data_IF_137850581634
#
_entry.id   IF_137850581634
#
_cell.length_a   1.000
_cell.length_b   1.000
_cell.length_c   1.000
_cell.angle_alpha   90.00
_cell.angle_beta   90.00
_cell.angle_gamma   90.00
#
_symmetry.space_group_name_H-M   'P 1'
#
loop_
_entity.id
_entity.type
_entity.pdbx_description
1 polymer ?
#
# COMPACT_ATOMS: atom_id res chain seq x y z
N UNK A 1 -26.78 -48.81 -16.54
CA UNK A 1 -25.82 -49.76 -16.24
C UNK A 1 -24.87 -48.47 -16.05
N UNK A 2 -24.77 -48.29 -14.53
CA UNK A 2 -24.56 -49.39 -13.56
C UNK A 2 -25.11 -48.05 -12.29
N UNK A 3 -25.88 -48.49 -11.45
CA UNK A 3 -26.32 -48.38 -9.80
C UNK A 3 -26.25 -46.56 -9.80
N UNK A 4 -27.44 -46.07 -8.85
CA UNK A 4 -28.46 -46.66 -8.19
C UNK A 4 -27.79 -47.83 -6.95
N UNK A 5 -27.24 -46.62 -6.42
CA UNK A 5 -27.27 -46.61 -4.64
C UNK A 5 -26.80 -45.68 -3.59
N UNK A 6 -27.92 -45.01 -3.39
CA UNK A 6 -28.45 -44.86 -1.85
C UNK A 6 -29.49 -44.55 -1.65
N UNK A 7 -29.96 -45.41 -1.10
CA UNK A 7 -31.42 -45.03 -0.29
C UNK A 7 -30.99 -45.21 1.09
N UNK A 8 -30.28 -45.28 2.05
CA UNK A 8 -30.12 -45.26 3.29
C UNK A 8 -29.31 -44.24 3.93
N UNK A 9 -28.62 -43.24 3.49
CA UNK A 9 -27.67 -42.34 3.78
C UNK A 9 -27.94 -40.70 4.11
N UNK A 10 -29.27 -40.38 4.07
CA UNK A 10 -29.65 -39.30 4.23
C UNK A 10 -29.14 -38.13 4.85
N UNK A 11 -28.81 -38.46 6.34
CA UNK A 11 -28.15 -37.58 6.85
C UNK A 11 -26.57 -37.20 7.31
N UNK A 12 -25.56 -38.28 6.72
CA UNK A 12 -24.19 -38.35 6.84
C UNK A 12 -23.55 -38.05 5.91
N UNK A 13 -24.19 -37.82 4.46
CA UNK A 13 -23.57 -37.15 3.46
C UNK A 13 -23.90 -35.89 3.66
N UNK A 14 -24.77 -35.75 4.13
CA UNK A 14 -25.04 -33.95 4.25
C UNK A 14 -23.86 -33.12 5.34
N UNK A 15 -23.82 -34.31 6.62
CA UNK A 15 -23.18 -33.42 7.18
C UNK A 15 -21.12 -33.28 6.81
N UNK A 16 -21.01 -34.55 6.07
CA UNK A 16 -19.63 -35.02 5.10
C UNK A 16 -19.62 -33.24 4.28
N UNK A 17 -20.76 -33.46 3.53
CA UNK A 17 -20.35 -32.03 2.17
C UNK A 17 -20.39 -30.91 3.23
N UNK A 18 -21.41 -30.65 4.16
CA UNK A 18 -21.26 -29.45 4.59
C UNK A 18 -19.96 -29.19 5.82
N UNK A 19 -18.74 -30.21 5.82
CA UNK A 19 -17.65 -30.11 6.93
C UNK A 19 -16.56 -30.14 5.20
N UNK A 20 -16.98 -30.51 4.10
CA UNK A 20 -15.90 -30.21 3.33
C UNK A 20 -16.21 -29.12 2.75
N UNK A 21 -17.61 -28.19 2.29
CA UNK A 21 -17.92 -27.09 2.27
C UNK A 21 -17.56 -26.20 3.16
N UNK A 22 -17.36 -25.87 4.09
CA UNK A 22 -17.16 -25.24 5.78
C UNK A 22 -15.55 -25.52 5.49
N UNK A 23 -14.58 -26.75 5.51
CA UNK A 23 -13.51 -26.14 5.53
C UNK A 23 -12.72 -25.71 4.03
N UNK A 24 -13.44 -26.25 2.87
CA UNK A 24 -12.95 -25.20 1.90
C UNK A 24 -12.84 -23.75 1.76
N UNK A 25 -14.06 -23.33 2.19
CA UNK A 25 -14.39 -22.15 2.40
C UNK A 25 -14.04 -21.38 3.69
N UNK A 26 -13.39 -22.05 4.66
CA UNK A 26 -12.19 -21.72 5.34
C UNK A 26 -10.75 -21.57 5.07
N UNK A 27 -9.99 -22.90 4.08
CA UNK A 27 -9.15 -22.65 3.81
C UNK A 27 -9.24 -21.81 2.64
N UNK A 28 -9.66 -21.29 1.38
CA UNK A 28 -9.53 -20.66 0.68
C UNK A 28 -9.56 -19.42 0.91
N UNK A 29 -10.69 -18.74 2.31
CA UNK A 29 -10.67 -17.40 2.91
C UNK A 29 -9.75 -16.98 3.71
N UNK A 30 -9.00 -18.18 4.24
CA UNK A 30 -7.45 -18.10 5.23
C UNK A 30 -6.16 -17.93 3.88
N UNK A 31 -6.13 -18.64 2.62
CA UNK A 31 -5.21 -18.27 1.81
C UNK A 31 -4.96 -16.93 1.02
N UNK A 32 -6.74 -16.33 0.65
CA UNK A 32 -7.32 -14.84 -0.04
C UNK A 32 -6.49 -14.19 0.88
N UNK A 33 -6.61 -13.61 2.26
CA UNK A 33 -5.69 -13.78 2.88
C UNK A 33 -4.56 -13.05 2.83
N UNK A 34 -3.95 -14.30 3.00
CA UNK A 34 -1.94 -14.31 2.77
C UNK A 34 -1.85 -13.45 1.73
N UNK A 35 -2.84 -13.19 0.71
CA UNK A 35 -2.25 -12.90 -0.83
C UNK A 35 -2.52 -11.57 -0.64
N UNK A 36 -3.77 -11.01 -0.44
CA UNK A 36 -4.27 -9.36 -0.35
C UNK A 36 -3.12 -8.96 0.65
N UNK A 37 -2.19 -9.41 2.07
CA UNK A 37 -1.83 -8.59 2.47
C UNK A 37 -0.06 -8.96 2.16
N UNK A 38 0.10 -9.57 1.90
CA UNK A 38 1.66 -9.67 0.71
C UNK A 38 1.42 -8.64 -0.09
N UNK A 39 0.41 -8.51 -0.78
CA UNK A 39 0.86 -7.06 -1.80
C UNK A 39 0.25 -5.84 -1.45
N UNK A 40 -0.27 -5.47 0.11
CA UNK A 40 -0.20 -4.68 0.98
C UNK A 40 0.95 -4.05 1.27
N UNK A 41 2.06 -5.02 2.06
CA UNK A 41 3.04 -5.22 2.19
C UNK A 41 3.99 -4.48 1.60
N UNK A 42 4.24 -5.21 0.14
CA UNK A 42 4.77 -4.89 -0.76
C UNK A 42 4.43 -3.20 -1.39
N UNK A 43 3.13 -3.18 -1.52
CA UNK A 43 2.41 -1.55 -1.77
C UNK A 43 3.26 -0.50 -0.69
N UNK A 44 3.51 -0.56 0.55
CA UNK A 44 3.72 0.08 1.47
C UNK A 44 5.29 0.03 1.71
N UNK A 45 5.99 -0.80 1.25
CA UNK A 45 7.63 -0.64 1.20
C UNK A 45 7.81 -0.37 0.24
N UNK A 46 7.54 -0.25 -1.12
CA UNK A 46 7.73 0.11 -2.36
C UNK A 46 7.31 1.74 -2.62
N UNK A 47 6.51 2.15 -2.09
CA UNK A 47 6.23 3.62 -1.44
C UNK A 47 6.64 4.45 -0.29
N UNK A 48 7.04 3.59 0.81
CA UNK A 48 8.35 4.26 1.55
C UNK A 48 9.74 4.60 0.89
N UNK A 49 9.85 3.78 -0.15
CA UNK A 49 11.07 3.72 -0.11
C UNK A 49 11.72 4.30 -2.00
N UNK A 50 10.55 4.93 -2.32
CA UNK A 50 10.61 5.42 -3.95
C UNK A 50 11.41 6.81 -3.55
N UNK A 51 12.66 7.20 -3.80
CA UNK A 51 12.90 8.21 -4.47
C UNK A 51 12.56 9.41 -4.86
N UNK A 52 12.07 8.51 -6.01
CA UNK A 52 11.38 9.66 -7.38
C UNK A 52 10.08 9.81 -7.16
N UNK A 53 9.21 9.23 -6.37
CA UNK A 53 7.92 9.81 -5.87
C UNK A 53 8.26 11.06 -5.23
N UNK A 54 9.58 10.73 -3.80
CA UNK A 54 9.34 11.62 -2.91
C UNK A 54 10.19 13.08 -3.35
N UNK A 55 11.12 12.29 -4.32
CA UNK A 55 11.72 13.92 -4.94
C UNK A 55 10.31 15.23 -5.37
N UNK A 56 9.96 14.22 -6.54
CA UNK A 56 8.79 15.04 -7.18
C UNK A 56 7.58 15.50 -6.36
N UNK A 57 6.85 15.02 -5.24
CA UNK A 57 6.14 15.66 -3.69
C UNK A 57 7.02 16.63 -3.38
N UNK A 58 8.68 16.87 -2.67
CA UNK A 58 9.48 17.76 -2.62
C UNK A 58 9.22 19.23 -3.32
N UNK A 59 10.04 18.63 -5.02
CA UNK A 59 9.78 19.63 -6.11
C UNK A 59 8.51 20.34 -6.12
N UNK A 60 7.27 19.68 -5.86
CA UNK A 60 6.15 20.49 -5.83
C UNK A 60 5.74 21.16 -4.93
N UNK A 61 6.36 21.01 -3.45
CA UNK A 61 6.44 22.38 -2.31
C UNK A 61 6.35 23.58 -2.71
N UNK A 62 5.98 24.34 -1.50
CA UNK A 62 5.86 25.76 -1.33
C UNK A 62 6.18 26.66 0.07
N UNK A 63 7.03 27.22 0.04
CA UNK A 63 8.30 27.62 -1.20
C UNK A 63 9.51 26.53 -1.40
N UNK A 64 9.36 26.22 -3.05
CA UNK A 64 10.69 25.72 -3.63
C UNK A 64 11.99 26.05 -3.41
N UNK A 65 12.82 24.88 -3.94
CA UNK A 65 14.43 25.64 -3.76
C UNK A 65 14.99 25.20 -2.09
N UNK A 66 15.03 24.21 -1.35
CA UNK A 66 15.76 23.70 -0.33
C UNK A 66 16.92 22.41 -0.83
N UNK A 67 17.36 22.68 -0.10
CA UNK A 67 18.38 20.78 0.15
C UNK A 67 17.31 19.89 1.27
N UNK A 68 17.68 18.90 1.14
CA UNK A 68 16.84 17.61 1.48
C UNK A 68 17.93 16.52 2.07
N UNK A 69 18.26 17.31 2.92
CA UNK A 69 19.40 16.04 3.77
C UNK A 69 18.82 14.40 4.66
N UNK A 70 17.65 14.45 4.48
CA UNK A 70 17.04 13.28 5.28
C UNK A 70 15.42 13.00 4.75
N UNK A 71 14.82 12.35 4.53
CA UNK A 71 13.66 12.39 4.78
C UNK A 71 13.06 10.70 4.95
N UNK A 72 11.94 10.83 5.50
CA UNK A 72 10.99 9.42 6.15
C UNK A 72 10.11 9.43 5.33
N UNK A 73 9.31 8.23 4.81
CA UNK A 73 8.01 7.99 4.72
C UNK A 73 7.68 6.61 5.41
N UNK A 74 6.28 7.00 5.79
CA UNK A 74 5.50 5.37 6.80
C UNK A 74 4.22 5.91 6.08
N UNK A 75 3.78 4.15 6.30
CA UNK A 75 2.57 3.85 5.33
C UNK A 75 2.14 2.15 6.20
N UNK A 76 1.19 2.25 7.10
CA UNK A 76 1.20 1.14 7.68
C UNK A 76 0.02 0.46 6.54
N UNK A 77 0.45 -1.11 6.13
CA UNK A 77 -0.04 -2.27 5.26
C UNK A 77 -1.58 -2.06 5.20
N UNK A 78 -1.74 -2.23 6.14
CA UNK A 78 -3.78 -2.33 7.22
C UNK A 78 -4.64 -0.59 6.27
N UNK A 79 -3.49 0.07 6.52
CA UNK A 79 -4.40 1.14 5.74
C UNK A 79 -4.29 1.77 4.02
N UNK A 80 -4.25 0.16 3.58
CA UNK A 80 -4.07 0.25 2.33
C UNK A 80 -5.10 -0.32 1.56
N UNK A 81 -6.19 0.35 1.19
CA UNK A 81 -6.93 -0.93 0.06
C UNK A 81 -6.70 -1.03 -1.26
N UNK A 82 -6.94 -2.50 -1.38
CA UNK A 82 -6.43 -2.88 -2.87
C UNK A 82 -7.58 -3.25 -3.84
N UNK A 83 -7.95 -2.72 -4.47
CA UNK A 83 -8.88 -3.53 -6.10
C UNK A 83 -7.98 -4.42 -6.92
N UNK A 84 -7.72 -5.93 -6.02
CA UNK A 84 -7.12 -6.56 -7.61
C UNK A 84 -7.87 -7.00 -8.99
N UNK A 85 -8.98 -6.89 -8.99
CA UNK A 85 -9.53 -6.70 -10.24
C UNK A 85 -9.18 -5.88 -11.54
N UNK A 86 -8.99 -4.65 -10.47
CA UNK A 86 -8.65 -2.94 -11.49
C UNK A 86 -7.43 -2.85 -11.07
N UNK A 87 -6.61 -3.86 -10.90
CA UNK A 87 -5.47 -3.31 -10.02
C UNK A 87 -5.06 -1.86 -9.36
N UNK A 88 -5.66 -1.64 -8.81
CA UNK A 88 -5.76 -0.23 -8.27
C UNK A 88 -5.40 -0.11 -6.70
N UNK A 89 -4.88 0.85 -6.22
CA UNK A 89 -4.77 0.41 -4.62
C UNK A 89 -5.22 2.39 -4.07
N UNK A 90 -5.35 2.17 -2.81
CA UNK A 90 -5.67 3.94 -2.08
C UNK A 90 -4.74 3.10 -0.89
N UNK A 91 -3.94 4.27 -0.35
CA UNK A 91 -3.44 4.52 0.60
C UNK A 91 -4.24 5.33 1.57
N UNK A 92 -5.14 5.22 2.65
CA UNK A 92 -6.13 6.11 3.52
C UNK A 92 -5.15 7.09 4.31
N UNK A 93 -4.11 6.48 5.06
CA UNK A 93 -3.01 7.25 5.49
C UNK A 93 -1.45 7.30 5.77
N UNK A 94 -0.38 7.78 5.67
CA UNK A 94 0.67 7.61 6.42
C UNK A 94 0.99 9.28 6.05
N UNK A 95 2.37 9.17 6.56
CA UNK A 95 3.41 10.37 7.25
C UNK A 95 4.75 10.28 6.21
N UNK A 96 4.69 11.61 6.07
CA UNK A 96 6.07 11.96 5.46
C UNK A 96 6.80 12.80 6.66
N UNK A 97 8.30 13.26 6.30
CA UNK A 97 9.04 14.05 6.85
C UNK A 97 10.32 14.25 6.33
N UNK A 98 10.01 15.51 6.30
CA UNK A 98 11.87 15.51 5.40
C UNK A 98 12.56 17.31 6.30
N UNK A 99 14.14 16.91 6.48
CA UNK A 99 15.17 17.73 7.31
C UNK A 99 15.40 18.47 5.84
N UNK A 100 14.36 19.88 5.60
CA UNK A 100 14.82 20.29 4.55
C UNK A 100 16.12 21.72 4.85
N UNK A 101 16.98 22.21 4.17
CA UNK A 101 17.89 23.04 4.45
C UNK A 101 17.53 24.46 3.43
N UNK A 102 17.12 24.98 3.94
CA UNK A 102 16.44 26.72 3.11
C UNK A 102 17.42 27.56 3.41
N UNK A 103 17.83 28.35 2.38
CA UNK A 103 18.49 30.25 2.68
C UNK A 103 19.60 29.85 1.26
N UNK A 104 20.01 30.79 1.07
CA UNK A 104 21.07 30.67 -0.06
C UNK A 104 21.79 29.86 -0.34
N UNK A 105 22.12 28.95 -0.68
CA UNK A 105 23.95 28.26 -0.86
C UNK A 105 24.38 28.18 0.11
N UNK A 106 24.65 27.59 1.24
CA UNK A 106 25.84 27.55 1.95
C UNK A 106 26.59 28.78 2.58
N UNK A 107 25.95 29.05 3.31
CA UNK A 107 25.82 30.67 3.77
C UNK A 107 25.42 30.88 5.20
N UNK A 108 26.30 31.69 6.10
CA UNK A 108 25.43 32.04 7.50
C UNK A 108 24.29 32.16 7.52
N UNK A 109 23.50 32.34 6.04
CA UNK A 109 22.12 32.51 6.89
C UNK A 109 21.19 31.02 5.85
N UNK A 110 21.69 29.82 5.91
CA UNK A 110 21.36 28.66 6.29
C UNK A 110 20.55 28.70 7.25
N UNK A 111 19.11 27.80 7.07
CA UNK A 111 18.87 27.14 8.16
C UNK A 111 18.00 26.01 8.32
N UNK A 112 17.42 24.98 8.85
CA UNK A 112 17.12 23.85 8.87
C UNK A 112 15.32 24.43 9.21
N UNK A 113 14.52 23.56 8.53
CA UNK A 113 13.21 23.28 8.59
C UNK A 113 12.92 22.04 8.84
N UNK A 114 11.93 21.58 9.53
CA UNK A 114 11.35 20.12 9.64
C UNK A 114 10.01 20.57 8.96
N UNK A 115 9.73 19.85 7.67
CA UNK A 115 8.30 19.36 7.11
C UNK A 115 7.79 18.10 7.46
N UNK A 116 6.66 18.12 8.05
CA UNK A 116 6.06 16.71 8.33
C UNK A 116 4.60 16.65 8.04
N UNK A 117 3.94 16.09 7.39
CA UNK A 117 2.59 16.14 7.08
C UNK A 117 2.29 14.62 6.94
N UNK A 118 0.37 14.53 7.13
CA UNK A 118 0.33 12.87 6.37
C UNK A 118 -0.19 13.43 5.12
N UNK A 119 0.29 11.84 4.74
CA UNK A 119 -0.51 11.85 3.44
C UNK A 119 -1.70 10.63 3.03
N UNK A 120 -2.38 11.19 1.95
CA UNK A 120 -3.17 9.96 1.28
C UNK A 120 -2.33 9.26 0.27
N UNK A 121 -2.55 8.39 -1.06
CA UNK A 121 -2.06 8.24 -2.06
C UNK A 121 -3.17 7.13 -2.88
N UNK A 122 -2.83 7.46 -3.78
CA UNK A 122 -3.87 6.41 -5.35
C UNK A 122 -3.26 6.28 -5.95
N UNK A 123 -3.04 5.26 -7.05
CA UNK A 123 -2.24 4.40 -7.88
C UNK A 123 -2.90 3.19 -8.60
N UNK A 124 -1.63 2.38 -9.38
CA UNK A 124 -1.78 1.49 -10.06
C UNK A 124 -0.81 0.53 -10.07
N UNK A 125 -0.94 -0.93 -9.54
CA UNK A 125 -0.01 -1.66 -9.88
C UNK A 125 0.06 -3.18 -10.90
N UNK A 126 0.84 -3.41 -11.27
CA UNK A 126 1.21 -4.95 -11.78
C UNK A 126 1.70 -6.25 -11.01
N UNK A 127 1.70 -7.09 -11.89
CA UNK A 127 2.06 -8.32 -11.34
C UNK A 127 3.63 -8.40 -12.02
N UNK A 128 4.55 -8.15 -11.58
CA UNK A 128 5.81 -8.23 -12.61
C UNK A 128 5.95 -10.10 -12.74
N UNK A 129 5.51 -10.64 -11.49
CA UNK A 129 5.66 -12.22 -11.43
C UNK A 129 4.92 -12.86 -10.80
N UNK A 130 4.34 -13.82 -10.32
CA UNK A 130 3.21 -14.51 -9.30
C UNK A 130 3.66 -14.38 -7.50
N UNK A 131 4.78 -13.71 -7.71
CA UNK A 131 5.40 -12.65 -6.21
C UNK A 131 5.47 -11.83 -5.94
N UNK A 132 5.49 -11.10 -6.70
CA UNK A 132 6.18 -9.44 -7.14
C UNK A 132 5.92 -8.78 -8.03
N UNK A 133 5.15 -7.52 -7.11
CA UNK A 133 4.19 -6.48 -7.80
C UNK A 133 5.40 -5.51 -8.31
N UNK A 134 4.70 -4.34 -9.10
CA UNK A 134 5.09 -3.15 -9.67
C UNK A 134 4.35 -1.74 -9.42
N UNK A 135 4.28 -0.87 -8.77
CA UNK A 135 3.92 0.25 -8.99
C UNK A 135 3.80 0.87 -10.02
N UNK A 136 3.03 1.16 -11.23
CA UNK A 136 3.04 1.40 -12.40
C UNK A 136 2.64 3.25 -12.77
N UNK A 137 1.22 3.37 -11.52
CA UNK A 137 1.05 4.53 -11.70
C UNK A 137 0.79 5.09 -9.97
N UNK A 138 0.94 6.34 -9.57
CA UNK A 138 1.00 6.32 -8.31
C UNK A 138 1.10 8.44 -8.11
N UNK A 139 0.10 8.44 -7.25
CA UNK A 139 -0.32 9.75 -7.05
C UNK A 139 -0.23 10.18 -5.27
N UNK A 140 0.42 11.16 -5.16
CA UNK A 140 0.70 11.58 -3.46
C UNK A 140 -0.56 12.75 -3.08
N UNK A 141 -0.89 12.26 -2.53
CA UNK A 141 -2.02 14.09 -1.98
C UNK A 141 -1.77 14.59 -0.64
N UNK A 142 -0.83 15.47 -0.31
CA UNK A 142 0.16 15.77 1.16
C UNK A 142 -0.05 17.04 0.55
N UNK A 143 -0.12 17.79 1.97
CA UNK A 143 0.01 19.50 2.25
C UNK A 143 1.41 19.92 1.34
N UNK A 144 1.59 20.94 0.61
CA UNK A 144 2.56 21.42 -0.53
C UNK A 144 2.97 22.45 0.68
N UNK A 145 2.33 23.13 2.12
CA UNK A 145 2.69 24.15 2.50
C UNK A 145 3.91 23.82 3.74
N UNK A 146 5.27 24.63 3.35
CA UNK A 146 6.23 23.76 4.43
C UNK A 146 6.18 24.31 5.59
N UNK A 147 5.44 25.69 5.71
CA UNK A 147 5.52 26.29 6.85
C UNK A 147 3.96 26.11 8.03
N UNK A 148 3.24 25.22 7.24
CA UNK A 148 1.86 24.85 8.12
C UNK A 148 1.28 25.97 8.02
N UNK A 149 -0.34 26.15 7.35
CA UNK A 149 -1.00 26.77 7.87
C UNK A 149 -2.21 26.39 9.06
#
# INVERSE_FOLDING_TARGET
MLLNIVRGFGIHWRRLLLALLNTFGNTFNNRSAMILDEIREQLANKIMIDLDVWNDVLNDTTPGNYGCNHWDASVDYQDIYVNIPERTFVVNSGSFSANLVMGASKGEHSFNENYSKPFSANGKFDFKNSKEIIITEISIDIDSDIYGG
#
